data_IF_074615563663
#
_entry.id   IF_074615563663
#
_cell.length_a   1.000
_cell.length_b   1.000
_cell.length_c   1.000
_cell.angle_alpha   90.00
_cell.angle_beta   90.00
_cell.angle_gamma   90.00
#
_symmetry.space_group_name_H-M   'P 1'
#
loop_
_entity.id
_entity.type
_entity.pdbx_description
1 polymer ?
#
# COMPACT_ATOMS: atom_id res chain seq x y z
N UNK A 1 13.50 -33.12 -96.98
CA UNK A 1 13.04 -31.47 -97.14
C UNK A 1 12.72 -31.34 -95.78
N UNK A 2 13.83 -30.66 -95.03
CA UNK A 2 13.10 -30.65 -93.51
C UNK A 2 12.52 -28.96 -93.35
N UNK A 3 11.56 -28.66 -92.65
CA UNK A 3 11.15 -27.72 -92.01
C UNK A 3 10.86 -27.66 -90.36
N UNK A 4 11.91 -26.70 -89.85
CA UNK A 4 12.07 -26.76 -88.68
C UNK A 4 11.24 -26.08 -88.00
N UNK A 5 10.63 -26.32 -86.58
CA UNK A 5 9.45 -25.73 -86.16
C UNK A 5 10.00 -24.89 -84.62
N UNK A 6 10.65 -23.75 -84.40
CA UNK A 6 10.79 -23.36 -82.75
C UNK A 6 9.73 -23.49 -82.05
N UNK A 7 9.80 -23.99 -80.83
CA UNK A 7 8.39 -23.54 -79.75
C UNK A 7 9.09 -22.33 -79.07
N UNK A 8 7.77 -21.68 -78.78
CA UNK A 8 7.51 -20.40 -78.27
C UNK A 8 7.40 -20.80 -76.82
N UNK A 9 8.48 -19.94 -75.98
CA UNK A 9 8.47 -20.01 -74.49
C UNK A 9 8.00 -19.38 -74.29
N UNK A 10 6.67 -19.56 -73.18
CA UNK A 10 5.60 -18.38 -72.69
C UNK A 10 6.57 -18.18 -71.16
N UNK A 11 7.07 -17.21 -71.14
CA UNK A 11 7.53 -16.63 -69.48
C UNK A 11 5.71 -16.72 -68.71
N UNK A 12 5.73 -17.19 -67.38
CA UNK A 12 4.95 -17.06 -66.54
C UNK A 12 5.62 -16.24 -65.53
N UNK A 13 5.28 -15.11 -65.48
CA UNK A 13 5.68 -13.76 -64.53
C UNK A 13 4.83 -14.55 -62.98
N UNK A 14 5.48 -14.98 -62.12
CA UNK A 14 4.93 -15.68 -60.64
C UNK A 14 4.98 -14.27 -60.21
N UNK A 15 4.00 -13.50 -59.74
CA UNK A 15 3.59 -12.24 -58.57
C UNK A 15 3.94 -13.06 -57.51
N UNK A 16 4.88 -12.81 -56.30
CA UNK A 16 4.50 -13.09 -55.14
C UNK A 16 4.24 -12.22 -54.21
N UNK A 17 2.62 -12.30 -54.30
CA UNK A 17 1.90 -11.57 -53.26
C UNK A 17 2.96 -11.60 -52.07
N UNK A 18 3.88 -10.62 -51.50
CA UNK A 18 4.09 -10.88 -49.85
C UNK A 18 2.95 -10.49 -49.14
N UNK A 19 2.20 -11.35 -48.50
CA UNK A 19 0.92 -11.04 -47.66
C UNK A 19 1.85 -10.45 -46.47
N UNK A 20 2.40 -9.01 -46.34
CA UNK A 20 2.70 -9.07 -44.71
C UNK A 20 1.66 -9.30 -44.02
N UNK A 21 2.04 -10.36 -43.21
CA UNK A 21 1.02 -10.63 -42.35
C UNK A 21 0.90 -9.81 -41.15
N UNK A 22 0.08 -8.65 -40.92
CA UNK A 22 0.18 -7.61 -39.63
C UNK A 22 -0.48 -9.18 -38.51
N UNK A 23 0.88 -9.62 -37.69
CA UNK A 23 0.13 -9.99 -36.90
C UNK A 23 -0.51 -9.29 -35.69
N UNK A 24 -1.84 -9.37 -35.86
CA UNK A 24 -2.82 -9.08 -35.04
C UNK A 24 -1.89 -9.13 -33.66
N UNK A 25 -1.18 -8.21 -32.60
CA UNK A 25 -1.48 -8.69 -31.30
C UNK A 25 -2.35 -8.82 -30.24
N UNK A 26 -2.45 -9.78 -29.85
CA UNK A 26 -3.20 -10.56 -29.35
C UNK A 26 -3.86 -9.12 -28.37
N UNK A 27 -5.05 -8.72 -28.07
CA UNK A 27 -5.43 -8.17 -27.36
C UNK A 27 -5.54 -7.83 -25.63
N UNK A 28 -4.16 -6.82 -25.22
CA UNK A 28 -4.16 -7.28 -24.00
C UNK A 28 -5.44 -7.36 -22.80
N UNK A 29 -5.61 -8.26 -22.40
CA UNK A 29 -6.53 -8.32 -21.35
C UNK A 29 -6.66 -6.91 -20.71
N UNK A 30 -8.10 -6.26 -20.21
CA UNK A 30 -8.65 -5.29 -19.91
C UNK A 30 -8.31 -3.58 -20.41
N UNK A 31 -7.55 -4.03 -21.46
CA UNK A 31 -7.34 -2.94 -22.22
C UNK A 31 -8.43 -2.85 -23.72
N UNK A 32 -9.47 -1.74 -23.90
CA UNK A 32 -9.92 -1.38 -25.26
C UNK A 32 -9.42 -0.02 -25.89
N UNK A 33 -10.05 0.24 -26.97
CA UNK A 33 -9.71 1.13 -27.79
C UNK A 33 -10.01 2.46 -26.78
N UNK A 34 -10.53 2.75 -26.04
CA UNK A 34 -11.36 3.92 -25.09
C UNK A 34 -11.37 3.39 -23.51
N UNK A 35 -10.99 2.66 -22.96
CA UNK A 35 -10.97 1.93 -21.49
C UNK A 35 -9.65 1.03 -21.51
N UNK A 36 -9.36 1.33 -19.86
CA UNK A 36 -8.27 0.51 -19.29
C UNK A 36 -9.02 0.13 -17.70
N UNK A 37 -8.86 -1.29 -18.07
CA UNK A 37 -9.68 -2.05 -16.72
C UNK A 37 -8.82 -2.30 -15.44
N UNK A 38 -8.48 -1.95 -14.46
CA UNK A 38 -8.05 -1.94 -13.53
C UNK A 38 -8.58 -2.87 -12.29
N UNK A 39 -8.23 -3.89 -11.99
CA UNK A 39 -8.87 -4.53 -10.71
C UNK A 39 -8.62 -4.30 -9.23
N UNK A 40 -9.50 -4.21 -8.23
CA UNK A 40 -9.02 -3.96 -7.03
C UNK A 40 -9.27 -4.90 -5.95
N UNK A 41 -8.67 -5.25 -5.14
CA UNK A 41 -8.51 -6.47 -4.17
C UNK A 41 -8.12 -5.77 -2.71
N UNK A 42 -8.86 -6.34 -1.57
CA UNK A 42 -8.97 -5.52 -0.39
C UNK A 42 -10.69 -5.48 0.89
N UNK A 43 -10.80 -5.77 1.58
CA UNK A 43 -11.48 -6.29 2.18
C UNK A 43 -12.61 -4.58 2.30
N UNK A 44 -13.82 -5.73 1.83
CA UNK A 44 -15.02 -4.31 1.48
C UNK A 44 -15.67 -4.26 2.86
N UNK A 45 -15.89 -5.43 3.05
CA UNK A 45 -16.23 -5.64 4.60
C UNK A 45 -15.64 -6.21 5.76
N UNK A 46 -16.22 -6.21 7.02
CA UNK A 46 -15.69 -6.16 8.09
C UNK A 46 -15.00 -5.45 8.69
N UNK A 47 -13.80 -5.95 10.18
CA UNK A 47 -13.55 -4.90 10.81
C UNK A 47 -12.30 -4.32 9.60
N UNK A 48 -11.82 -5.32 8.76
CA UNK A 48 -10.62 -4.96 7.59
C UNK A 48 -10.86 -4.12 6.59
N UNK A 49 -11.87 -3.45 6.44
CA UNK A 49 -13.04 -2.29 5.62
C UNK A 49 -12.09 -0.85 5.31
N UNK A 50 -11.24 -0.76 6.28
CA UNK A 50 -10.63 0.57 6.62
C UNK A 50 -8.91 0.44 5.77
N UNK A 51 -8.88 -0.70 5.81
CA UNK A 51 -7.28 -1.24 4.62
C UNK A 51 -7.88 -1.23 3.05
N UNK A 52 -9.47 -1.54 3.01
CA UNK A 52 -9.66 -2.14 1.78
C UNK A 52 -10.70 -1.00 0.99
N UNK A 53 -11.67 -0.92 1.42
CA UNK A 53 -12.84 -0.08 1.35
C UNK A 53 -12.40 1.43 0.90
N UNK A 54 -12.23 2.06 2.03
CA UNK A 54 -11.23 3.56 2.01
C UNK A 54 -10.44 3.49 1.14
N UNK A 55 -9.51 2.75 0.91
CA UNK A 55 -8.71 3.13 -0.29
C UNK A 55 -8.90 2.74 -2.08
N UNK A 56 -9.68 1.78 -1.90
CA UNK A 56 -10.12 1.94 -3.09
C UNK A 56 -11.09 2.91 -3.79
N UNK A 57 -12.23 3.90 -2.49
CA UNK A 57 -12.70 4.82 -2.37
C UNK A 57 -11.89 6.08 -3.16
N UNK A 58 -10.67 6.17 -2.21
CA UNK A 58 -9.40 7.24 -3.04
C UNK A 58 -8.77 7.04 -4.22
N UNK A 59 -8.75 5.44 -4.89
CA UNK A 59 -8.20 4.68 -6.05
C UNK A 59 -8.92 5.52 -7.03
N UNK A 60 -10.87 5.34 -6.47
CA UNK A 60 -12.07 5.88 -7.67
C UNK A 60 -11.82 7.07 -8.17
N UNK A 61 -12.07 7.79 -7.13
CA UNK A 61 -12.38 9.74 -6.95
C UNK A 61 -11.03 10.03 -7.46
N UNK A 62 -9.66 9.62 -7.98
CA UNK A 62 -8.74 10.03 -8.42
C UNK A 62 -9.09 9.32 -10.39
N UNK A 63 -9.50 8.26 -10.55
CA UNK A 63 -9.68 7.94 -11.76
C UNK A 63 -10.77 8.90 -12.37
N UNK A 64 -11.75 8.85 -11.35
CA UNK A 64 -13.11 9.85 -11.90
C UNK A 64 -12.36 11.14 -12.45
N UNK A 65 -11.60 12.07 -11.18
CA UNK A 65 -10.88 13.13 -12.04
C UNK A 65 -10.29 12.44 -13.17
N UNK A 66 -9.06 11.94 -14.06
CA UNK A 66 -7.99 11.50 -14.54
C UNK A 66 -9.55 11.22 -15.72
N UNK A 67 -10.36 10.69 -15.88
CA UNK A 67 -11.37 10.37 -16.42
C UNK A 67 -12.34 11.63 -16.88
N UNK A 68 -12.58 12.77 -16.36
CA UNK A 68 -13.42 14.01 -17.03
C UNK A 68 -11.93 14.56 -17.06
N UNK A 69 -10.92 14.56 -17.29
CA UNK A 69 -9.60 15.10 -17.44
C UNK A 69 -9.11 14.51 -19.39
N UNK A 70 -10.18 13.24 -19.89
CA UNK A 70 -9.71 12.59 -20.80
C UNK A 70 -9.23 11.53 -20.95
N UNK A 71 -8.88 10.90 -19.56
CA UNK A 71 -8.24 9.40 -19.32
C UNK A 71 -6.67 9.45 -19.63
N UNK A 72 -6.17 8.60 -19.99
CA UNK A 72 -5.15 7.87 -20.19
C UNK A 72 -4.84 7.91 -21.65
N UNK A 73 -4.08 8.36 -22.52
CA UNK A 73 -3.85 8.53 -23.96
C UNK A 73 -5.41 8.38 -24.48
N UNK A 74 -6.22 8.81 -24.10
CA UNK A 74 -7.48 8.73 -24.55
C UNK A 74 -8.55 7.60 -23.86
N UNK A 75 -8.03 6.63 -22.83
CA UNK A 75 -8.63 5.76 -22.23
C UNK A 75 -8.95 6.13 -20.89
N UNK A 76 -10.23 5.90 -20.76
CA UNK A 76 -11.57 6.25 -19.77
C UNK A 76 -10.56 4.90 -18.22
N UNK A 77 -10.54 5.02 -17.46
CA UNK A 77 -10.01 4.03 -16.40
C UNK A 77 -11.30 4.03 -15.22
N UNK A 78 -11.83 2.17 -15.36
CA UNK A 78 -12.44 1.48 -14.73
C UNK A 78 -12.02 0.65 -13.89
N UNK A 79 -12.59 0.84 -12.64
CA UNK A 79 -11.96 0.37 -11.63
C UNK A 79 -13.19 -1.07 -11.39
N UNK A 80 -13.00 -1.94 -11.18
CA UNK A 80 -13.41 -3.36 -10.87
C UNK A 80 -12.47 -3.88 -9.02
N UNK A 81 -13.82 -4.04 -8.44
CA UNK A 81 -13.55 -4.29 -6.81
C UNK A 81 -13.94 -6.09 -6.98
N UNK A 82 -12.96 -6.64 -5.29
CA UNK A 82 -13.13 -7.44 -5.14
C UNK A 82 -12.91 -7.45 -3.50
N UNK A 83 -14.03 -8.09 -3.02
CA UNK A 83 -13.75 -8.02 -1.53
C UNK A 83 -13.08 -9.59 -1.22
N UNK A 84 -11.96 -9.35 -0.69
CA UNK A 84 -10.77 -10.42 -0.05
C UNK A 84 -11.02 -10.37 1.38
N UNK A 85 -12.37 -9.99 2.29
CA UNK A 85 -12.70 -9.70 3.42
C UNK A 85 -11.10 -10.35 4.81
N UNK A 86 -9.77 -9.55 4.07
CA UNK A 86 -8.96 -10.15 5.01
C UNK A 86 -8.36 -11.55 5.03
N UNK A 87 -8.67 -12.25 4.13
CA UNK A 87 -8.48 -13.58 4.32
C UNK A 87 -8.02 -13.87 3.17
N UNK A 88 -7.07 -15.18 3.70
CA UNK A 88 -6.15 -16.05 2.30
C UNK A 88 -6.70 -16.55 1.47
N UNK A 89 -7.72 -17.45 1.54
CA UNK A 89 -8.46 -17.91 0.58
C UNK A 89 -9.14 -17.19 -0.25
N UNK A 90 -9.78 -16.09 0.37
CA UNK A 90 -10.78 -15.15 -0.43
C UNK A 90 -10.00 -14.05 -1.39
N UNK A 91 -9.01 -14.01 -0.61
CA UNK A 91 -7.88 -12.88 -1.72
C UNK A 91 -7.29 -13.26 -3.06
N UNK A 92 -7.17 -14.93 -2.90
CA UNK A 92 -6.62 -15.63 -3.92
C UNK A 92 -8.02 -16.21 -4.79
N UNK A 93 -9.08 -16.28 -4.66
CA UNK A 93 -9.86 -16.15 -5.28
C UNK A 93 -10.48 -14.73 -6.07
N UNK A 94 -10.16 -13.75 -5.23
CA UNK A 94 -10.61 -12.18 -5.95
C UNK A 94 -9.50 -12.12 -6.74
N UNK A 95 -8.50 -12.76 -6.87
CA UNK A 95 -6.97 -12.42 -8.06
C UNK A 95 -7.57 -13.56 -9.07
N UNK A 96 -7.92 -14.52 -9.10
CA UNK A 96 -8.31 -15.26 -9.91
C UNK A 96 -9.43 -15.06 -10.75
N UNK A 97 -10.44 -14.25 -9.79
CA UNK A 97 -11.62 -13.62 -10.71
C UNK A 97 -11.25 -12.35 -11.78
N UNK A 98 -10.35 -11.26 -11.10
CA UNK A 98 -10.05 -10.15 -11.46
C UNK A 98 -9.28 -10.60 -12.79
N UNK A 99 -8.60 -11.63 -13.00
CA UNK A 99 -7.59 -12.24 -13.75
C UNK A 99 -8.16 -13.14 -14.82
N UNK A 100 -9.13 -14.01 -14.89
CA UNK A 100 -9.70 -15.19 -15.53
C UNK A 100 -11.35 -14.75 -16.03
N UNK A 101 -12.25 -14.13 -15.01
CA UNK A 101 -13.32 -13.78 -15.38
C UNK A 101 -13.55 -12.45 -15.71
N UNK A 102 -12.99 -11.01 -15.25
CA UNK A 102 -13.10 -9.73 -15.02
C UNK A 102 -11.75 -9.33 -16.10
N UNK A 103 -10.23 -10.27 -16.62
CA UNK A 103 -9.73 -9.91 -17.41
C UNK A 103 -9.39 -8.39 -17.43
N UNK A 104 -8.58 -7.79 -15.86
CA UNK A 104 -8.32 -6.72 -15.61
C UNK A 104 -6.51 -6.83 -16.67
N UNK A 105 -6.58 -5.38 -16.76
CA UNK A 105 -5.10 -5.49 -17.04
C UNK A 105 -4.34 -4.89 -16.24
N UNK A 106 -4.52 -4.50 -15.12
CA UNK A 106 -3.71 -4.34 -13.97
C UNK A 106 -4.82 -4.45 -12.67
N UNK A 107 -3.59 -4.54 -11.35
CA UNK A 107 -4.03 -4.39 -10.18
C UNK A 107 -3.52 -3.30 -9.82
N UNK A 108 -4.54 -2.45 -8.54
CA UNK A 108 -4.49 -1.63 -7.42
C UNK A 108 -5.32 -2.55 -6.21
N UNK A 109 -4.22 -2.51 -5.64
CA UNK A 109 -5.46 -3.22 -4.02
C UNK A 109 -3.94 -3.46 -2.82
N UNK A 110 -4.58 -4.78 -2.34
CA UNK A 110 -3.58 -5.27 -0.83
C UNK A 110 -3.93 -4.70 0.73
N UNK A 111 -5.34 -4.60 0.71
CA UNK A 111 -5.10 -4.04 2.19
C UNK A 111 -4.88 -4.73 3.60
N UNK A 112 -5.39 -6.01 3.57
CA UNK A 112 -4.59 -6.85 4.58
C UNK A 112 -3.48 -7.39 4.23
N UNK A 113 -2.22 -7.71 5.25
CA UNK A 113 -0.92 -7.99 5.03
C UNK A 113 -0.80 -9.99 4.44
N UNK A 114 -1.55 -10.39 5.32
CA UNK A 114 -1.70 -11.94 5.25
C UNK A 114 -2.78 -12.14 3.96
N UNK A 115 -3.50 -11.67 3.90
CA UNK A 115 -4.16 -12.05 2.61
C UNK A 115 -3.56 -11.63 1.52
N UNK A 116 -2.86 -10.53 1.32
CA UNK A 116 -2.44 -10.10 0.06
C UNK A 116 -0.82 -10.97 -0.10
N UNK A 117 -0.53 -11.01 0.93
CA UNK A 117 1.07 -12.34 0.89
C UNK A 117 0.00 -13.13 0.65
N UNK A 118 -0.60 -14.33 1.20
CA UNK A 118 -1.10 -15.32 0.68
C UNK A 118 -1.28 -15.45 -1.27
N UNK A 119 -2.13 -14.43 -1.73
CA UNK A 119 -2.70 -13.50 -2.77
C UNK A 119 -1.10 -13.47 -3.94
N UNK A 120 0.17 -13.40 -3.28
CA UNK A 120 1.29 -13.29 -4.20
C UNK A 120 1.73 -14.07 -5.00
N UNK A 121 1.68 -15.45 -5.03
CA UNK A 121 1.85 -16.24 -5.91
C UNK A 121 0.73 -16.25 -7.28
N UNK A 122 -0.41 -16.39 -6.94
CA UNK A 122 -1.46 -16.38 -8.06
C UNK A 122 -0.99 -15.04 -8.79
N UNK A 123 -0.77 -13.37 -7.87
CA UNK A 123 -0.40 -12.24 -8.50
C UNK A 123 0.72 -12.40 -10.06
N UNK A 124 2.27 -13.13 -8.91
CA UNK A 124 2.81 -13.16 -10.23
C UNK A 124 2.59 -14.56 -11.12
N UNK A 125 2.28 -15.18 -10.85
CA UNK A 125 1.60 -16.58 -11.72
C UNK A 125 1.11 -15.73 -13.16
N UNK A 126 0.01 -14.75 -12.62
CA UNK A 126 -0.38 -14.41 -13.71
C UNK A 126 -0.01 -12.95 -14.81
N UNK A 127 1.22 -12.92 -14.10
CA UNK A 127 2.31 -11.99 -14.43
C UNK A 127 0.95 -10.49 -14.70
N UNK A 128 0.11 -10.13 -13.77
CA UNK A 128 -0.45 -9.37 -13.92
C UNK A 128 0.04 -7.94 -13.47
N UNK A 129 0.65 -6.90 -13.58
CA UNK A 129 0.87 -5.48 -12.91
C UNK A 129 0.21 -5.40 -12.17
N UNK A 130 1.04 -4.95 -10.52
CA UNK A 130 0.37 -5.02 -9.45
C UNK A 130 0.87 -4.16 -8.66
N UNK A 131 0.05 -2.84 -8.17
CA UNK A 131 0.70 -1.76 -7.33
C UNK A 131 -0.08 -2.27 -5.70
N UNK A 132 0.58 -2.53 -4.94
CA UNK A 132 0.16 -2.04 -3.32
C UNK A 132 -0.11 -0.90 -2.63
N UNK A 133 -1.24 -0.64 -2.11
CA UNK A 133 -1.10 0.34 -1.20
C UNK A 133 -1.69 0.38 -0.04
N UNK A 134 -2.14 -0.46 0.75
CA UNK A 134 -1.86 -0.56 2.38
C UNK A 134 -1.24 -1.54 2.80
N UNK A 135 -0.72 -2.89 2.55
CA UNK A 135 -0.26 -4.16 2.80
C UNK A 135 1.25 -3.87 3.28
N UNK A 136 2.12 -4.15 4.37
CA UNK A 136 3.19 -3.90 4.85
C UNK A 136 3.71 -4.91 4.81
N UNK A 137 3.54 -5.78 4.80
CA UNK A 137 4.33 -7.19 4.55
C UNK A 137 5.42 -7.42 3.54
N UNK A 138 6.95 -7.19 4.32
CA UNK A 138 7.65 -7.38 3.19
C UNK A 138 8.10 -8.29 2.18
N UNK A 139 7.38 -9.63 2.54
CA UNK A 139 7.34 -10.73 1.85
C UNK A 139 6.70 -10.82 0.16
N UNK A 140 5.79 -9.81 0.31
CA UNK A 140 4.81 -9.06 -0.99
C UNK A 140 6.02 -8.43 -1.67
N UNK A 141 6.87 -8.05 -1.33
CA UNK A 141 7.75 -7.62 -2.77
C UNK A 141 9.43 -7.54 -2.18
N UNK A 142 9.60 -8.23 -1.46
CA UNK A 142 11.01 -9.16 -1.46
C UNK A 142 11.24 -10.46 -1.05
N UNK A 143 11.29 -11.20 -1.71
CA UNK A 143 12.79 -10.48 -3.02
C UNK A 143 11.54 -10.30 -4.03
N UNK A 144 12.07 -9.32 -4.82
CA UNK A 144 11.42 -8.13 -5.61
C UNK A 144 10.69 -9.36 -6.61
N UNK A 145 9.15 -9.50 -7.35
CA UNK A 145 8.62 -9.81 -8.41
C UNK A 145 8.59 -8.95 -9.34
N UNK A 146 8.98 -9.56 -11.06
CA UNK A 146 9.21 -8.57 -11.71
C UNK A 146 7.58 -7.39 -11.55
N UNK A 147 6.73 -8.02 -11.48
CA UNK A 147 5.19 -7.42 -11.66
C UNK A 147 4.50 -6.77 -10.22
N UNK A 148 4.87 -7.00 -8.67
CA UNK A 148 4.45 -6.56 -8.09
C UNK A 148 5.71 -5.28 -6.92
N UNK A 149 4.74 -3.70 -7.08
CA UNK A 149 5.20 -2.67 -6.48
C UNK A 149 4.37 -1.96 -5.55
N UNK A 150 5.32 -1.91 -4.47
CA UNK A 150 4.37 -1.17 -3.32
C UNK A 150 4.12 0.32 -3.33
N UNK A 151 3.53 1.04 -2.90
CA UNK A 151 3.69 2.73 -2.95
C UNK A 151 3.08 2.39 -1.40
N UNK A 152 2.58 1.72 -0.52
CA UNK A 152 2.62 1.50 1.30
C UNK A 152 4.02 1.36 1.74
N UNK A 153 4.03 1.87 3.07
CA UNK A 153 5.22 1.49 3.43
C UNK A 153 5.20 0.25 3.98
N UNK A 154 6.15 -0.58 3.73
CA UNK A 154 6.87 -2.21 4.24
C UNK A 154 7.14 -2.47 5.95
N UNK A 155 6.82 -3.28 6.14
CA UNK A 155 6.91 -3.09 7.69
C UNK A 155 8.59 -2.99 8.20
N UNK A 156 9.77 -3.36 7.18
CA UNK A 156 11.02 -3.18 7.94
C UNK A 156 11.42 -1.56 7.75
N UNK A 157 10.44 -0.72 5.95
CA UNK A 157 10.59 0.82 6.46
C UNK A 157 9.80 1.36 7.74
N UNK A 158 9.15 0.65 8.15
CA UNK A 158 8.69 1.35 9.49
C UNK A 158 9.19 0.79 10.64
N UNK A 159 9.42 -0.08 10.70
CA UNK A 159 10.59 -1.07 11.49
C UNK A 159 11.99 0.59 12.42
N UNK A 160 12.49 0.69 10.54
CA UNK A 160 13.60 1.35 11.29
C UNK A 160 13.25 2.75 11.20
N UNK A 161 12.38 3.47 10.61
CA UNK A 161 11.78 4.44 11.08
C UNK A 161 11.24 4.81 12.79
N UNK A 162 10.79 3.77 13.01
CA UNK A 162 10.31 3.74 14.58
C UNK A 162 11.54 3.71 15.65
N UNK A 163 12.81 3.17 15.27
CA UNK A 163 13.71 2.65 15.60
C UNK A 163 14.44 4.37 15.54
N UNK A 164 14.76 4.87 14.09
CA UNK A 164 15.37 6.32 14.39
C UNK A 164 14.58 7.01 15.22
N UNK A 165 13.31 7.35 15.36
CA UNK A 165 12.48 8.10 15.98
C UNK A 165 12.67 8.08 17.40
N UNK A 166 12.67 6.66 17.37
CA UNK A 166 13.07 6.79 19.35
C UNK A 166 13.80 7.22 19.92
N UNK A 167 15.32 7.28 18.99
CA UNK A 167 16.81 7.68 19.21
C UNK A 167 16.56 9.13 18.79
N UNK A 168 15.96 9.92 17.92
CA UNK A 168 15.50 11.32 17.66
C UNK A 168 15.01 11.75 19.12
N UNK A 169 13.98 11.29 19.64
CA UNK A 169 13.59 11.85 20.95
C UNK A 169 14.68 11.51 21.75
N UNK A 170 15.51 10.80 22.06
CA UNK A 170 16.39 10.54 23.08
C UNK A 170 16.06 9.46 23.70
N UNK A 171 14.99 8.28 23.33
CA UNK A 171 14.72 7.08 23.91
C UNK A 171 16.12 6.26 23.92
N UNK A 172 16.62 5.70 25.42
CA UNK A 172 17.73 4.62 25.49
C UNK A 172 17.31 3.29 25.88
N UNK A 173 16.11 3.61 26.57
CA UNK A 173 15.06 2.14 27.18
C UNK A 173 14.35 1.77 26.22
N UNK A 174 14.06 1.27 24.92
CA UNK A 174 12.85 0.84 24.08
C UNK A 174 12.70 -0.44 24.51
N UNK A 175 11.51 -0.63 24.25
CA UNK A 175 10.68 -1.73 24.70
C UNK A 175 9.44 -1.56 23.49
N UNK A 176 9.30 -2.81 23.16
CA UNK A 176 8.14 -3.57 22.18
C UNK A 176 6.76 -3.92 23.40
N UNK A 177 5.46 -3.55 22.86
CA UNK A 177 4.61 -4.70 22.37
C UNK A 177 4.18 -4.66 21.33
N UNK A 178 3.73 -6.30 20.82
CA UNK A 178 3.49 -6.84 19.69
C UNK A 178 2.06 -7.39 20.03
N UNK A 179 1.76 -8.00 18.61
CA UNK A 179 0.58 -9.00 18.45
C UNK A 179 1.15 -10.32 18.63
N UNK A 180 0.39 -11.00 19.24
CA UNK A 180 0.28 -12.80 19.30
C UNK A 180 -0.21 -12.81 18.22
N UNK A 181 0.04 -13.31 16.95
CA UNK A 181 -0.38 -13.53 15.77
C UNK A 181 0.79 -13.45 14.64
N UNK A 182 -0.22 -13.91 12.97
CA UNK A 182 1.14 -14.32 12.32
C UNK A 182 1.76 -13.14 12.14
N UNK A 183 0.55 -11.73 12.15
CA UNK A 183 1.13 -10.44 11.54
C UNK A 183 1.61 -9.81 12.54
N UNK A 184 1.90 -9.85 13.84
CA UNK A 184 2.87 -9.40 14.84
C UNK A 184 4.32 -10.23 14.37
N UNK A 185 4.16 -11.12 14.23
CA UNK A 185 5.80 -12.10 13.65
C UNK A 185 5.97 -11.63 13.14
N UNK A 186 5.61 -11.75 12.11
CA UNK A 186 6.07 -10.56 10.62
C UNK A 186 6.32 -9.21 10.67
N UNK A 187 5.68 -8.53 11.80
CA UNK A 187 6.39 -7.29 11.69
C UNK A 187 7.69 -7.04 13.21
N UNK A 188 7.43 -8.40 13.94
CA UNK A 188 8.87 -8.43 14.92
C UNK A 188 10.18 -8.76 13.83
N UNK A 189 10.28 -9.53 13.06
CA UNK A 189 11.42 -9.61 12.99
C UNK A 189 12.39 -9.06 12.01
N UNK A 190 11.64 -7.86 11.22
CA UNK A 190 12.49 -6.62 10.45
C UNK A 190 12.96 -5.90 11.81
N UNK A 191 12.03 -5.42 12.83
CA UNK A 191 12.60 -4.63 14.16
C UNK A 191 13.22 -5.08 14.59
N UNK A 192 13.48 -6.55 15.25
CA UNK A 192 14.99 -7.01 15.83
C UNK A 192 15.96 -7.17 14.71
N UNK A 193 15.78 -7.26 13.93
CA UNK A 193 17.27 -7.16 13.01
C UNK A 193 17.93 -5.69 12.87
N UNK A 194 17.02 -4.91 12.58
CA UNK A 194 17.10 -3.54 12.84
C UNK A 194 17.56 -3.21 13.94
N UNK A 195 17.04 -3.08 15.03
CA UNK A 195 17.72 -3.25 16.38
C UNK A 195 18.89 -3.68 16.33
N UNK A 196 19.33 -5.19 16.32
CA UNK A 196 20.27 -5.57 16.42
C UNK A 196 21.58 -4.46 15.49
N UNK A 197 21.40 -4.69 13.92
CA UNK A 197 21.87 -3.86 13.74
C UNK A 197 22.48 -2.58 14.03
N UNK A 198 21.65 -1.98 14.79
CA UNK A 198 22.13 -0.62 15.18
C UNK A 198 22.96 -0.51 17.20
N UNK A 199 23.02 -2.33 17.04
CA UNK A 199 23.32 -2.33 18.53
C UNK A 199 22.24 -1.96 19.55
N UNK A 200 21.00 -1.91 19.63
CA UNK A 200 19.76 -1.69 20.31
C UNK A 200 19.47 -2.83 20.71
N UNK A 201 19.40 -3.15 22.65
CA UNK A 201 18.69 -4.26 23.14
C UNK A 201 17.52 -3.69 23.84
N UNK A 202 16.33 -4.83 23.08
CA UNK A 202 15.17 -4.50 23.99
C UNK A 202 15.25 -4.39 25.65
N UNK A 203 14.63 -4.19 26.51
CA UNK A 203 14.42 -3.95 27.56
C UNK A 203 13.66 -4.54 28.49
N UNK A 204 12.17 -4.64 27.58
CA UNK A 204 11.68 -5.45 27.39
C UNK A 204 10.91 -5.78 26.19
N UNK A 205 9.97 -7.09 25.69
CA UNK A 205 9.59 -7.41 24.61
C UNK A 205 8.44 -8.30 25.41
N UNK A 206 6.82 -7.75 24.92
CA UNK A 206 5.59 -8.13 25.15
C UNK A 206 4.62 -8.50 24.32
N UNK A 207 3.71 -9.09 24.30
CA UNK A 207 3.04 -9.60 23.92
C UNK A 207 1.34 -9.78 24.13
N UNK A 208 0.69 -9.15 23.24
CA UNK A 208 -0.96 -9.44 23.39
C UNK A 208 -1.76 -10.31 22.33
N UNK A 209 -2.88 -10.54 22.81
CA UNK A 209 -4.02 -11.43 22.27
C UNK A 209 -4.99 -10.46 21.19
N UNK A 210 -4.82 -10.69 20.00
CA UNK A 210 -6.11 -10.30 19.22
C UNK A 210 -7.48 -9.63 19.88
N UNK A 211 -7.95 -10.58 21.30
CA UNK A 211 -8.95 -10.60 21.73
C UNK A 211 -8.60 -9.67 23.60
N UNK A 212 -7.69 -9.69 23.46
CA UNK A 212 -7.45 -8.67 24.72
C UNK A 212 -7.98 -8.03 24.91
N UNK A 213 -8.60 -8.02 26.64
CA UNK A 213 -9.05 -6.72 26.86
C UNK A 213 -8.69 -6.40 28.73
N UNK A 214 -7.82 -6.44 28.78
CA UNK A 214 -6.87 -6.51 29.76
C UNK A 214 -5.26 -6.40 29.08
N UNK A 215 -4.25 -5.41 29.57
CA UNK A 215 -2.88 -5.68 29.22
C UNK A 215 -1.84 -4.81 30.42
N UNK A 216 -2.34 -5.40 31.36
CA UNK A 216 -1.59 -5.05 33.43
C UNK A 216 -0.76 -5.65 32.86
N UNK A 217 -0.55 -6.95 33.09
CA UNK A 217 0.15 -7.99 33.27
C UNK A 217 1.48 -7.53 32.50
N UNK A 218 1.45 -6.93 31.08
CA UNK A 218 2.54 -6.45 29.89
C UNK A 218 2.73 -4.99 30.29
N UNK A 219 1.97 -4.12 31.04
CA UNK A 219 2.23 -3.07 31.58
C UNK A 219 2.79 -2.92 32.53
N UNK A 220 2.96 -3.39 33.76
CA UNK A 220 4.08 -3.43 34.88
C UNK A 220 5.13 -3.82 34.67
N UNK A 221 5.12 -5.41 33.71
CA UNK A 221 6.93 -5.58 33.00
C UNK A 221 7.45 -4.51 32.74
N UNK A 222 6.92 -3.61 31.76
CA UNK A 222 7.03 -2.47 30.75
C UNK A 222 7.98 -1.44 31.70
N UNK A 223 6.77 -1.33 32.51
CA UNK A 223 7.49 0.17 33.78
C UNK A 223 8.63 -0.87 34.82
N UNK A 224 8.49 -1.96 35.29
CA UNK A 224 9.21 -2.21 35.84
C UNK A 224 10.69 -2.74 35.48
N UNK A 225 10.80 -2.59 33.59
CA UNK A 225 12.08 -2.49 32.96
C UNK A 225 12.50 -0.98 32.67
N UNK A 226 11.73 -0.09 33.02
CA UNK A 226 12.00 0.99 32.85
C UNK A 226 12.04 1.67 31.75
N UNK A 227 11.18 1.51 30.73
CA UNK A 227 11.24 1.14 29.27
C UNK A 227 10.54 3.14 29.33
N UNK A 228 11.57 3.92 28.64
CA UNK A 228 11.43 5.59 27.88
C UNK A 228 10.35 5.70 26.73
N UNK A 229 10.70 4.23 25.73
CA UNK A 229 9.95 4.24 25.08
C UNK A 229 9.35 2.76 24.29
N UNK A 230 7.99 2.65 23.80
CA UNK A 230 7.21 1.54 23.51
C UNK A 230 6.89 1.56 22.09
N UNK A 231 7.93 0.39 21.21
CA UNK A 231 7.04 -0.01 19.87
C UNK A 231 5.94 -0.93 19.87
N UNK A 232 5.24 -0.09 19.16
CA UNK A 232 3.64 -0.57 19.63
C UNK A 232 3.38 -1.45 17.85
N UNK A 233 3.47 -2.55 18.19
CA UNK A 233 3.12 -3.82 16.96
C UNK A 233 1.58 -4.26 17.25
N UNK A 234 0.50 -3.53 16.99
CA UNK A 234 -0.46 -4.39 17.69
C UNK A 234 -1.80 -3.65 16.89
N UNK A 235 -3.02 -4.11 16.34
CA UNK A 235 -4.33 -3.53 16.19
C UNK A 235 -4.76 -2.60 16.70
N UNK A 236 -5.70 -1.57 16.77
CA UNK A 236 -5.80 -0.42 17.12
C UNK A 236 -6.56 -0.66 18.53
N UNK A 237 -7.58 -1.98 18.37
CA UNK A 237 -8.38 -2.28 19.31
C UNK A 237 -7.43 -2.75 20.93
N UNK A 238 -6.70 -3.53 20.75
CA UNK A 238 -5.32 -3.83 21.74
C UNK A 238 -4.65 -3.51 22.07
N UNK A 239 -3.99 -2.00 20.97
CA UNK A 239 -3.30 -0.86 21.83
C UNK A 239 -4.16 -0.03 22.17
N UNK A 240 -5.55 0.32 22.31
CA UNK A 240 -6.01 0.87 23.14
C UNK A 240 -6.65 0.22 24.35
N UNK A 241 -6.32 -0.85 24.43
CA UNK A 241 -6.49 -1.10 25.83
C UNK A 241 -5.19 -1.13 26.55
N UNK A 242 -4.26 -1.51 25.77
CA UNK A 242 -2.83 -1.19 26.18
C UNK A 242 -2.30 0.54 27.07
N UNK A 243 -2.89 1.20 26.11
CA UNK A 243 -2.80 2.90 26.33
C UNK A 243 -3.50 3.44 27.32
N UNK A 244 -5.02 2.14 27.47
CA UNK A 244 -5.52 2.86 28.64
C UNK A 244 -4.75 2.11 30.23
N UNK A 245 -4.27 1.04 30.16
CA UNK A 245 -4.11 0.71 31.21
C UNK A 245 -2.72 0.97 31.58
N UNK A 246 -1.65 1.27 30.67
CA UNK A 246 -0.51 2.17 30.97
C UNK A 246 -1.11 3.45 31.88
N UNK A 247 -1.71 4.42 30.73
CA UNK A 247 -2.29 5.90 31.77
C UNK A 247 -2.96 4.65 33.43
N UNK A 248 -4.02 3.96 33.40
CA UNK A 248 -4.40 3.84 35.22
C UNK A 248 -3.10 3.13 35.73
N UNK A 249 -1.91 2.75 35.24
CA UNK A 249 -0.92 2.46 36.28
C UNK A 249 -0.12 3.48 36.13
N UNK A 250 0.01 4.48 35.36
CA UNK A 250 0.32 5.75 35.74
C UNK A 250 2.10 5.71 34.71
N UNK A 251 2.15 4.82 33.92
CA UNK A 251 3.33 4.23 32.94
C UNK A 251 3.04 4.95 31.59
N UNK A 252 3.67 5.90 31.34
CA UNK A 252 4.10 7.06 30.19
C UNK A 252 4.86 7.00 29.50
N UNK A 253 5.97 6.25 28.96
CA UNK A 253 6.14 6.26 27.95
C UNK A 253 6.09 6.91 26.39
N UNK A 254 7.06 7.51 26.06
CA UNK A 254 7.24 7.32 24.47
C UNK A 254 7.03 6.48 23.91
N UNK A 255 5.08 6.46 23.27
CA UNK A 255 4.38 5.40 22.58
C UNK A 255 4.45 5.71 21.40
N UNK A 256 5.16 4.98 20.44
CA UNK A 256 5.63 5.02 19.19
C UNK A 256 4.47 3.74 17.96
N UNK A 257 3.78 4.04 17.27
CA UNK A 257 2.84 3.61 16.77
C UNK A 257 3.04 3.58 15.28
N UNK A 258 2.42 2.45 14.86
CA UNK A 258 2.57 2.03 13.28
C UNK A 258 1.59 2.56 12.40
N UNK A 259 1.94 2.57 11.13
CA UNK A 259 0.47 2.88 9.62
C UNK A 259 -0.71 2.07 10.28
N UNK A 260 -1.03 0.87 10.85
CA UNK A 260 -2.42 0.97 10.85
C UNK A 260 -3.18 1.82 12.13
N UNK A 261 -2.41 2.29 12.51
CA UNK A 261 -3.50 3.73 13.79
C UNK A 261 -2.75 4.68 13.38
N UNK A 262 -3.01 4.31 12.12
CA UNK A 262 -2.53 6.45 11.32
C UNK A 262 -3.34 7.66 11.72
N UNK A 263 -4.58 6.99 12.06
CA UNK A 263 -5.49 7.99 12.14
C UNK A 263 -5.39 8.35 13.99
N UNK A 264 -4.82 9.27 14.71
CA UNK A 264 -4.81 9.65 16.02
C UNK A 264 -6.17 10.12 16.88
N UNK A 265 -7.02 10.49 15.95
CA UNK A 265 -8.13 10.90 16.51
C UNK A 265 -8.96 10.23 16.71
N UNK A 266 -9.17 9.12 15.48
CA UNK A 266 -10.47 7.92 15.84
C UNK A 266 -9.46 7.01 16.95
N UNK A 267 -8.01 7.25 17.30
CA UNK A 267 -7.33 6.06 18.38
C UNK A 267 -7.65 6.88 19.40
N UNK A 268 -7.92 8.19 19.46
CA UNK A 268 -7.85 8.97 20.90
C UNK A 268 -9.80 8.16 21.32
N UNK A 269 -10.83 8.51 20.26
CA UNK A 269 -11.89 7.82 20.75
C UNK A 269 -11.66 6.61 20.96
N UNK A 270 -11.42 5.72 20.42
CA UNK A 270 -10.88 3.79 20.47
C UNK A 270 -10.69 3.80 22.17
N UNK A 271 -9.93 4.90 22.62
CA UNK A 271 -8.59 4.44 23.52
C UNK A 271 -9.91 4.96 24.98
N UNK A 272 -10.86 6.09 24.25
CA UNK A 272 -11.99 6.43 25.63
C UNK A 272 -11.33 7.15 26.59
N UNK A 273 -10.00 7.63 27.01
CA UNK A 273 -9.21 8.17 28.75
C UNK A 273 -8.72 9.82 28.29
N UNK A 274 -9.36 10.65 28.25
CA UNK A 274 -8.64 11.92 28.13
C UNK A 274 -7.06 12.01 28.50
N UNK A 275 -6.26 12.14 27.50
CA UNK A 275 -5.16 12.51 28.03
C UNK A 275 -4.41 11.68 27.66
N UNK A 276 -4.73 10.07 27.50
CA UNK A 276 -4.25 8.68 27.83
C UNK A 276 -3.05 8.90 26.63
N UNK A 277 -3.47 9.12 25.37
CA UNK A 277 -2.84 9.48 23.91
C UNK A 277 -1.68 10.38 24.00
N UNK A 278 -1.55 10.91 25.01
CA UNK A 278 -0.59 12.36 25.10
C UNK A 278 1.04 12.30 24.00
N UNK A 279 1.17 10.74 24.75
CA UNK A 279 2.71 10.08 24.62
C UNK A 279 2.59 9.82 23.16
N UNK A 280 1.13 9.43 22.78
CA UNK A 280 1.37 8.34 21.23
C UNK A 280 1.62 8.99 20.05
N UNK A 281 2.64 8.84 19.80
CA UNK A 281 3.05 9.08 17.93
C UNK A 281 2.71 8.02 17.02
N UNK A 282 2.47 8.42 16.06
CA UNK A 282 2.09 7.37 14.86
C UNK A 282 2.78 7.69 13.51
N UNK A 283 3.16 6.44 13.00
CA UNK A 283 3.75 6.54 11.05
C UNK A 283 2.63 6.53 10.73
N UNK A 284 2.37 7.52 9.57
CA UNK A 284 1.17 7.34 8.60
C UNK A 284 2.04 7.33 6.94
N UNK A 285 1.48 6.66 6.27
CA UNK A 285 2.65 6.93 4.95
C UNK A 285 2.08 8.07 3.79
N UNK A 286 1.12 8.94 4.63
CA UNK A 286 0.69 9.85 4.59
C UNK A 286 1.10 11.64 4.96
N UNK A 287 1.21 12.88 4.75
CA UNK A 287 1.56 13.84 5.38
C UNK A 287 0.56 14.74 5.14
N UNK A 288 -0.59 14.57 5.28
CA UNK A 288 -1.82 15.27 5.57
C UNK A 288 -2.60 14.77 6.06
N UNK A 289 -3.15 15.49 7.03
CA UNK A 289 -4.87 14.65 7.63
C UNK A 289 -5.93 15.13 6.92
N UNK A 290 -7.17 14.30 7.16
CA UNK A 290 -8.59 14.54 6.16
C UNK A 290 -8.94 16.27 6.65
N UNK A 291 -8.45 17.10 7.74
CA UNK A 291 -9.02 18.06 8.03
C UNK A 291 -8.15 19.19 7.68
N UNK A 292 -6.91 18.59 7.42
CA UNK A 292 -5.85 19.80 6.36
C UNK A 292 -6.77 20.86 4.92
N UNK A 293 -6.18 21.68 4.69
CA UNK A 293 -6.87 22.58 3.47
C UNK A 293 -6.95 22.05 2.16
N UNK A 294 -5.39 21.35 2.37
CA UNK A 294 -4.81 20.95 1.40
C UNK A 294 -5.43 19.59 0.78
N UNK A 295 -6.84 19.16 1.50
CA UNK A 295 -7.03 17.97 1.16
C UNK A 295 -8.91 18.26 0.71
N UNK A 296 -9.12 19.56 0.79
CA UNK A 296 -10.53 19.93 0.79
C UNK A 296 -10.91 18.99 -0.87
N UNK A 297 -10.06 19.52 -1.88
CA UNK A 297 -10.45 18.87 -3.26
C UNK A 297 -11.05 17.00 -2.63
N UNK A 298 -10.45 16.82 -2.10
CA UNK A 298 -10.03 15.03 -2.17
C UNK A 298 -11.66 14.62 -1.18
N UNK A 299 -11.74 15.79 -0.46
CA UNK A 299 -12.93 15.87 0.73
C UNK A 299 -14.35 15.82 -0.21
N UNK A 300 -14.19 16.89 -0.78
CA UNK A 300 -15.32 16.77 -1.87
C UNK A 300 -15.62 16.20 -2.88
N UNK A 301 -14.72 15.26 -3.07
CA UNK A 301 -14.64 14.32 -4.27
C UNK A 301 -14.96 12.85 -3.08
N UNK A 302 -14.78 12.35 -2.56
CA UNK A 302 -15.13 11.77 -1.72
C UNK A 302 -16.35 11.86 -1.19
N UNK A 303 -16.75 13.01 -0.68
CA UNK A 303 -17.93 12.66 0.35
C UNK A 303 -19.21 13.26 -0.76
N UNK A 304 -19.19 13.31 -1.63
CA UNK A 304 -19.92 13.50 -3.01
C UNK A 304 -20.23 11.95 -3.90
N UNK A 305 -19.08 11.32 -4.05
CA UNK A 305 -19.09 9.96 -4.65
C UNK A 305 -19.74 9.04 -3.76
N UNK A 306 -19.54 8.78 -2.47
CA UNK A 306 -19.84 7.81 -1.71
C UNK A 306 -20.60 8.74 -0.14
N UNK A 307 -22.23 9.02 -0.34
CA UNK A 307 -22.66 9.58 0.85
C UNK A 307 -22.71 8.76 1.74
N UNK A 308 -22.44 9.66 2.87
CA UNK A 308 -22.05 8.67 4.51
C UNK A 308 -20.85 8.79 4.78
N UNK A 309 -19.70 8.93 3.91
CA UNK A 309 -18.65 8.63 3.87
C UNK A 309 -17.63 9.74 4.00
N UNK A 310 -17.07 9.92 4.99
CA UNK A 310 -16.33 11.06 5.16
C UNK A 310 -14.85 10.43 4.93
N UNK A 311 -14.28 11.33 4.23
CA UNK A 311 -12.76 11.80 3.69
C UNK A 311 -11.71 10.92 5.06
N UNK A 312 -11.19 9.79 4.97
CA UNK A 312 -10.04 9.25 6.15
C UNK A 312 -8.46 9.34 5.61
N UNK A 313 -7.73 9.82 6.63
CA UNK A 313 -6.41 8.81 5.88
C UNK A 313 -6.53 7.75 5.13
N UNK A 314 -7.01 6.96 5.73
CA UNK A 314 -6.92 5.23 4.69
C UNK A 314 -7.24 5.52 3.06
N UNK A 315 -8.75 6.88 2.85
CA UNK A 315 -8.64 7.41 1.74
C UNK A 315 -7.43 7.63 0.82
N UNK A 316 -6.83 8.80 1.19
CA UNK A 316 -5.57 9.15 1.15
C UNK A 316 -4.59 8.36 0.68
N UNK A 317 -4.28 6.74 1.14
CA UNK A 317 -3.52 5.94 1.12
C UNK A 317 -3.64 5.31 -0.79
N UNK A 318 -5.57 5.31 -0.95
CA UNK A 318 -5.64 5.12 -2.22
C UNK A 318 -5.36 6.44 -3.47
N UNK A 319 -5.37 7.09 -3.18
CA UNK A 319 -5.07 8.38 -3.39
C UNK A 319 -3.56 8.22 -4.15
N UNK A 320 -2.62 8.61 -3.07
CA UNK A 320 -1.16 8.64 -3.18
C UNK A 320 -1.27 7.34 -4.26
N UNK A 321 -1.21 6.49 -4.27
CA UNK A 321 -1.06 5.09 -4.83
C UNK A 321 -1.69 5.19 -6.46
N UNK A 322 -3.06 5.81 -6.32
CA UNK A 322 -3.74 5.66 -7.72
C UNK A 322 -2.90 6.75 -8.14
N UNK A 323 -2.21 7.48 -8.10
CA UNK A 323 -1.46 8.66 -8.48
C UNK A 323 -0.01 8.24 -8.87
N UNK A 324 0.54 7.10 -8.13
CA UNK A 324 1.74 6.29 -8.70
C UNK A 324 1.07 5.56 -10.12
N UNK A 325 0.41 4.85 -9.92
CA UNK A 325 -0.55 4.05 -11.06
C UNK A 325 -0.48 4.54 -11.92
N UNK A 326 -1.22 5.77 -12.10
CA UNK A 326 -1.17 7.10 -12.97
C UNK A 326 -0.24 7.41 -14.13
N UNK A 327 0.81 7.30 -12.85
CA UNK A 327 2.37 7.64 -13.43
C UNK A 327 2.98 7.34 -14.61
N UNK A 328 3.05 5.40 -13.77
CA UNK A 328 3.30 4.66 -14.22
C UNK A 328 2.46 4.31 -15.71
N UNK A 329 1.01 4.60 -15.80
CA UNK A 329 0.55 4.29 -17.10
C UNK A 329 0.68 5.52 -18.07
N UNK A 330 0.84 6.48 -17.91
CA UNK A 330 1.31 7.56 -18.83
C UNK A 330 2.98 7.36 -19.38
N UNK A 331 3.64 6.47 -18.20
CA UNK A 331 5.25 6.92 -18.84
C UNK A 331 5.37 5.33 -19.75
N UNK A 332 4.36 4.33 -19.69
CA UNK A 332 4.12 3.24 -20.44
C UNK A 332 3.80 3.88 -21.79
N UNK A 333 3.40 4.24 -22.11
CA UNK A 333 2.49 5.26 -23.28
C UNK A 333 1.58 4.86 -24.14
N UNK A 334 1.18 5.15 -25.26
CA UNK A 334 -0.27 4.80 -25.80
C UNK A 334 -0.41 3.31 -26.29
N UNK A 335 1.10 2.65 -26.62
CA UNK A 335 0.69 1.17 -27.10
C UNK A 335 1.50 0.65 -26.18
N UNK A 336 0.10 0.58 -25.00
CA UNK A 336 0.30 -0.10 -23.51
C UNK A 336 -0.02 -1.67 -23.82
N UNK A 337 1.25 -2.41 -22.85
CA UNK A 337 1.23 -3.60 -22.62
C UNK A 337 1.19 -3.87 -21.30
N UNK A 338 1.16 -5.23 -20.74
CA UNK A 338 1.48 -5.24 -19.22
C UNK A 338 3.03 -5.45 -18.82
N UNK A 339 3.85 -5.70 -19.77
CA UNK A 339 5.44 -5.44 -19.76
C UNK A 339 5.54 -3.77 -19.87
N UNK A 340 5.26 -3.53 -20.63
CA UNK A 340 5.53 -1.65 -20.63
C UNK A 340 5.20 -1.01 -19.45
N UNK A 341 3.98 -1.45 -18.77
CA UNK A 341 4.17 -0.77 -17.47
C UNK A 341 4.53 -1.22 -16.39
N UNK A 342 4.79 -2.90 -16.31
CA UNK A 342 5.75 -3.59 -15.31
C UNK A 342 7.37 -2.66 -15.34
N UNK A 343 8.10 -2.06 -16.39
CA UNK A 343 8.97 -1.65 -17.18
C UNK A 343 9.03 -0.20 -16.45
N UNK A 344 7.81 0.98 -16.61
CA UNK A 344 7.13 1.64 -16.73
C UNK A 344 7.39 2.17 -14.99
N UNK A 345 7.15 1.62 -14.10
CA UNK A 345 7.24 1.33 -12.63
C UNK A 345 8.32 1.50 -12.00
N UNK A 346 9.35 0.86 -12.81
CA UNK A 346 10.53 0.61 -12.61
C UNK A 346 11.62 2.30 -12.75
N UNK A 347 11.12 2.85 -13.53
CA UNK A 347 11.65 4.33 -14.10
C UNK A 347 10.93 5.65 -13.47
N UNK A 348 10.32 5.12 -12.85
CA UNK A 348 9.27 6.15 -11.64
C UNK A 348 10.36 6.49 -10.83
N UNK A 349 11.27 7.85 -10.61
CA UNK A 349 11.64 8.56 -9.61
C UNK A 349 11.61 9.93 -8.93
N UNK A 350 11.87 10.31 -7.83
CA UNK A 350 11.46 11.48 -7.50
C UNK A 350 10.34 12.05 -7.68
N UNK A 351 8.90 11.02 -8.07
CA UNK A 351 7.56 11.37 -7.89
C UNK A 351 6.98 12.08 -7.09
N UNK A 352 6.57 13.30 -7.58
CA UNK A 352 5.56 13.76 -5.88
C UNK A 352 4.25 13.05 -6.05
N UNK A 353 3.57 12.96 -5.16
CA UNK A 353 2.05 12.61 -4.89
C UNK A 353 1.62 13.75 -4.35
N UNK A 354 0.12 14.02 -4.11
CA UNK A 354 -0.52 15.25 -3.67
C UNK A 354 -0.39 15.31 -1.91
N UNK A 355 -0.54 13.70 -1.72
CA UNK A 355 -0.02 12.83 -0.31
C UNK A 355 0.91 11.97 0.57
N UNK A 356 1.85 11.71 -0.41
CA UNK A 356 2.72 11.05 0.06
C UNK A 356 4.16 12.28 1.16
N UNK A 357 4.57 11.49 2.07
CA UNK A 357 5.15 12.97 2.35
C UNK A 357 7.27 13.36 1.69
N UNK A 358 7.19 12.66 1.66
CA UNK A 358 8.50 12.20 0.39
C UNK A 358 8.41 11.95 -1.19
N UNK A 359 9.19 12.39 -1.57
CA UNK A 359 8.76 11.23 -3.38
C UNK A 359 8.65 10.33 -3.21
N UNK A 360 8.59 9.59 -4.29
CA UNK A 360 8.04 8.13 -4.64
C UNK A 360 9.12 7.71 -5.65
N UNK A 361 9.95 6.66 -5.34
CA UNK A 361 11.08 6.07 -5.87
C UNK A 361 10.75 4.21 -6.26
N UNK A 362 10.48 4.13 -7.11
CA UNK A 362 10.60 2.36 -7.99
C UNK A 362 11.81 2.59 -8.55
N UNK A 363 12.18 1.02 -8.55
CA UNK A 363 13.43 0.83 -9.17
C UNK A 363 13.40 -1.34 -9.28
N UNK A 364 14.29 -1.45 -10.51
CA UNK A 364 13.90 -2.94 -10.77
C UNK A 364 14.73 -4.06 -9.60
N UNK A 365 15.06 -3.26 -8.88
CA UNK A 365 15.68 -3.78 -7.37
C UNK A 365 15.40 -3.86 -6.14
N UNK A 366 14.59 -2.25 -6.45
CA UNK A 366 13.80 -2.18 -4.85
C UNK A 366 12.54 -1.67 -5.54
N UNK A 367 11.14 -2.71 -5.13
CA UNK A 367 9.54 -2.42 -5.55
C UNK A 367 8.77 -1.93 -4.36
N UNK A 368 9.73 -1.33 -3.36
CA UNK A 368 9.34 -0.33 -2.18
C UNK A 368 9.35 1.16 -2.62
N UNK A 369 8.18 1.52 -3.31
CA UNK A 369 8.13 2.87 -4.01
C UNK A 369 8.12 3.99 -3.02
N UNK A 370 7.80 3.87 -1.75
CA UNK A 370 7.51 4.50 -0.29
C UNK A 370 8.41 4.60 0.72
N UNK A 371 9.00 5.34 1.01
CA UNK A 371 10.27 5.22 1.78
C UNK A 371 10.26 6.14 3.32
N UNK A 372 9.76 7.38 3.12
CA UNK A 372 9.24 8.39 3.95
C UNK A 372 8.16 8.56 4.54
N UNK A 373 8.02 7.66 5.80
CA UNK A 373 6.96 8.12 6.56
C UNK A 373 6.66 9.10 7.22
N UNK A 374 5.62 9.68 7.56
CA UNK A 374 4.93 11.24 8.21
C UNK A 374 5.31 10.38 9.79
N UNK A 375 5.44 11.58 10.81
CA UNK A 375 4.71 11.17 12.20
C UNK A 375 3.83 12.04 12.74
N UNK A 376 2.82 11.07 13.13
CA UNK A 376 1.81 12.30 13.58
C UNK A 376 1.51 12.11 15.03
N UNK A 377 1.22 13.22 15.66
CA UNK A 377 0.64 12.93 16.93
C UNK A 377 -0.62 13.74 17.37
N UNK A 378 -1.73 13.58 18.12
CA UNK A 378 -2.82 14.73 18.37
C UNK A 378 -2.78 15.03 19.72
N UNK A 379 -3.03 16.42 19.38
CA UNK A 379 -2.63 17.32 20.45
C UNK A 379 -4.14 17.00 21.44
N UNK A 380 -3.55 17.21 22.58
CA UNK A 380 -5.16 17.03 24.02
C UNK A 380 -5.74 17.88 23.63
N UNK A 381 -7.04 17.43 23.11
CA UNK A 381 -8.11 18.76 22.85
C UNK A 381 -8.16 19.47 21.76
N UNK A 382 -6.98 19.25 20.67
CA UNK A 382 -6.44 20.30 19.61
C UNK A 382 -6.34 19.11 18.33
N UNK A 383 -5.93 19.74 17.20
CA UNK A 383 -5.71 18.83 15.65
C UNK A 383 -4.77 18.01 16.02
N UNK A 384 -4.88 17.50 14.94
CA UNK A 384 -3.56 16.17 14.75
C UNK A 384 -2.45 17.04 13.85
N UNK A 385 -1.37 16.64 14.34
CA UNK A 385 -0.38 17.74 13.78
C UNK A 385 0.65 16.45 12.85
N UNK A 386 1.48 17.08 12.27
CA UNK A 386 2.62 16.29 11.24
C UNK A 386 3.89 17.03 12.53
N UNK A 387 4.36 16.12 12.52
CA UNK A 387 5.88 16.84 13.75
C UNK A 387 6.98 16.21 12.29
N UNK A 388 7.33 15.61 11.33
CA UNK A 388 8.09 15.68 10.92
C UNK A 388 7.95 14.31 9.82
N UNK A 389 9.04 14.39 8.73
CA UNK A 389 9.15 12.88 8.11
C UNK A 389 10.50 12.65 8.37
N UNK A 390 10.57 10.78 8.58
CA UNK A 390 11.88 10.06 8.15
C UNK A 390 12.29 9.27 7.03
N UNK A 391 12.80 9.86 6.19
CA UNK A 391 13.63 9.01 4.88
C UNK A 391 14.31 7.91 5.31
N UNK A 392 13.79 6.73 5.12
CA UNK A 392 14.54 5.42 5.28
C UNK A 392 15.75 5.16 3.80
N UNK A 393 16.71 5.16 4.15
CA UNK A 393 17.75 5.09 3.27
C UNK A 393 17.49 3.45 3.49
N UNK A 394 18.30 2.74 2.09
CA UNK A 394 18.35 1.39 2.05
C UNK A 394 19.40 1.23 1.49
#
# INVERSE_FOLDING_TARGET
MLKSGLPRCAALAAALVMAGGLQASAAEPGLSADSIRIGSFGALTGPGYLYGKLPMNGVEVVFDEINAAGGIHGRKLQLVREDDRCDAASAIAAIQKLVHQDQVFALIGGGCSNATFAAREAIETAKIPTLIFASVHDGITQPPAPNIYSAALTSSIESEAQVLFAQQQGAKRIAMISMRDAWGRARYQPLIEILKAKGITLVADEELSPDANDATAQVLRLKAANADAVIIVLYPKPAAVYIRDAQKLGFKPLNIGQSGIADPAAFEEQVGVPGATQSFRTISQVKYTPEDAAMDKWRKLVEAKFPGDRLSVYNLFGIGSAQVLIEALKRAGPDLTREKLQAAFATIKEFKTDVHPGPVTCSQSDHRCHKSPAWLAKEPGGPIRVLGVTTVEN
#
